data_IF_771946948502
#
_entry.id   IF_771946948502
#
_cell.length_a   1.000
_cell.length_b   1.000
_cell.length_c   1.000
_cell.angle_alpha   90.00
_cell.angle_beta   90.00
_cell.angle_gamma   90.00
#
_symmetry.space_group_name_H-M   'P 1'
#
loop_
_entity.id
_entity.type
_entity.pdbx_description
1 polymer ?
#
# COMPACT_ATOMS: atom_id res chain seq x y z
N UNK A 1 20.98 -36.02 -45.80
CA UNK A 1 19.75 -35.13 -46.07
C UNK A 1 19.19 -35.43 -44.78
N UNK A 2 18.96 -34.95 -43.67
CA UNK A 2 18.45 -35.08 -42.80
C UNK A 2 18.70 -33.93 -41.87
N UNK A 3 17.02 -33.63 -41.81
CA UNK A 3 16.59 -32.38 -41.42
C UNK A 3 16.55 -32.32 -39.29
N UNK A 4 16.86 -31.15 -39.10
CA UNK A 4 16.83 -31.01 -37.72
C UNK A 4 16.07 -30.19 -37.64
N UNK A 5 14.45 -31.04 -36.76
CA UNK A 5 13.33 -29.90 -36.70
C UNK A 5 14.00 -28.99 -35.27
N UNK A 6 14.34 -27.75 -35.92
CA UNK A 6 14.00 -26.12 -35.02
C UNK A 6 12.94 -26.08 -34.43
N UNK A 7 12.75 -26.75 -32.92
CA UNK A 7 12.14 -26.22 -31.71
C UNK A 7 12.46 -24.59 -31.72
N UNK A 8 11.04 -24.19 -31.94
CA UNK A 8 10.68 -23.14 -31.74
C UNK A 8 10.35 -22.38 -30.55
N UNK A 9 12.00 -22.41 -29.76
CA UNK A 9 11.60 -21.87 -28.13
C UNK A 9 10.26 -20.86 -28.45
N UNK A 10 9.43 -20.83 -27.87
CA UNK A 10 8.60 -19.71 -27.66
C UNK A 10 8.89 -18.95 -26.44
N UNK A 11 9.69 -18.10 -26.70
CA UNK A 11 9.91 -17.20 -25.84
C UNK A 11 8.59 -16.98 -25.16
N UNK A 12 7.96 -17.25 -24.19
CA UNK A 12 6.53 -17.22 -22.98
C UNK A 12 7.28 -15.80 -23.11
N UNK A 13 6.16 -14.73 -23.61
CA UNK A 13 5.44 -13.92 -23.31
C UNK A 13 4.98 -13.85 -21.59
N UNK A 14 5.63 -13.62 -20.60
CA UNK A 14 5.47 -13.41 -19.47
C UNK A 14 4.78 -11.90 -19.34
N UNK A 15 3.57 -12.38 -19.89
CA UNK A 15 2.34 -11.17 -19.64
C UNK A 15 1.70 -11.60 -18.72
N UNK A 16 1.54 -10.95 -17.65
CA UNK A 16 0.40 -10.47 -16.23
C UNK A 16 -0.51 -10.53 -17.33
N UNK A 17 -1.35 -11.45 -16.54
CA UNK A 17 -3.06 -12.17 -16.99
C UNK A 17 -3.83 -10.74 -17.27
N UNK A 18 -4.14 -9.76 -18.58
CA UNK A 18 -4.75 -8.66 -18.77
C UNK A 18 -6.13 -8.88 -18.16
N UNK A 19 -7.29 -10.11 -18.18
CA UNK A 19 -8.52 -10.07 -17.21
C UNK A 19 -7.73 -9.83 -15.92
N UNK A 20 -7.20 -10.70 -15.34
CA UNK A 20 -6.68 -10.27 -13.58
C UNK A 20 -6.31 -8.58 -13.68
N UNK A 21 -5.86 -7.94 -14.61
CA UNK A 21 -5.36 -6.53 -14.33
C UNK A 21 -6.94 -5.77 -14.37
N UNK A 22 -7.36 -6.44 -15.78
CA UNK A 22 -8.71 -5.41 -15.56
C UNK A 22 -9.87 -5.54 -14.62
N UNK A 23 -9.89 -6.90 -14.17
CA UNK A 23 -10.94 -7.48 -12.95
C UNK A 23 -10.25 -6.53 -11.44
N UNK A 24 -9.24 -6.08 -11.27
CA UNK A 24 -8.53 -5.75 -10.30
C UNK A 24 -8.58 -3.93 -10.34
N UNK A 25 -8.28 -3.62 -11.39
CA UNK A 25 -8.54 -2.12 -11.81
C UNK A 25 -10.61 -1.88 -11.82
N UNK A 26 -11.43 -2.85 -12.23
CA UNK A 26 -12.56 -2.25 -12.17
C UNK A 26 -13.05 -2.57 -10.59
N UNK A 27 -12.50 -3.73 -10.17
CA UNK A 27 -12.82 -3.58 -8.43
C UNK A 27 -12.53 -2.40 -7.34
N UNK A 28 -11.16 -1.69 -7.72
CA UNK A 28 -10.82 -0.85 -6.40
C UNK A 28 -10.72 0.66 -7.25
N UNK A 29 -11.22 0.69 -8.91
CA UNK A 29 -11.73 1.90 -8.70
C UNK A 29 -12.95 2.44 -8.09
N UNK A 30 -13.89 1.31 -7.93
CA UNK A 30 -15.22 1.82 -7.12
C UNK A 30 -14.97 2.33 -5.75
N UNK A 31 -13.38 1.70 -4.83
CA UNK A 31 -13.42 2.21 -4.18
C UNK A 31 -13.44 3.24 -3.27
N UNK A 32 -14.32 3.65 -1.89
CA UNK A 32 -14.01 4.85 -1.26
C UNK A 32 -12.99 5.05 -0.55
N UNK A 33 -12.93 6.41 0.18
CA UNK A 33 -12.06 6.74 0.69
C UNK A 33 -12.04 6.13 2.60
N UNK A 34 -11.94 4.80 2.42
CA UNK A 34 -11.59 3.99 3.82
C UNK A 34 -10.45 3.28 4.25
N UNK A 35 -9.48 4.01 4.11
CA UNK A 35 -8.13 3.52 4.07
C UNK A 35 -8.08 2.04 4.83
N UNK A 36 -7.50 2.30 6.03
CA UNK A 36 -7.75 1.18 7.02
C UNK A 36 -8.33 -0.19 6.79
N UNK A 37 -9.25 0.35 6.21
CA UNK A 37 -10.35 -1.27 5.81
C UNK A 37 -9.89 -1.90 4.67
N UNK A 38 -9.10 -0.89 3.46
CA UNK A 38 -8.70 -1.09 2.14
C UNK A 38 -7.35 -1.67 1.92
N UNK A 39 -6.63 -1.68 2.82
CA UNK A 39 -5.57 -1.15 2.01
C UNK A 39 -4.43 -2.56 1.91
N UNK A 40 -5.09 -3.36 3.41
CA UNK A 40 -4.47 -4.62 3.38
C UNK A 40 -4.82 -5.41 2.13
N UNK A 41 -6.26 -5.40 2.11
CA UNK A 41 -7.21 -6.10 1.05
C UNK A 41 -6.30 -5.81 -0.67
N UNK A 42 -6.35 -4.38 -0.76
CA UNK A 42 -5.96 -3.84 -1.82
C UNK A 42 -4.25 -4.48 -2.68
N UNK A 43 -3.31 -4.63 -1.17
CA UNK A 43 -1.93 -5.10 -1.31
C UNK A 43 -2.22 -6.49 -1.81
N UNK A 44 -2.91 -7.34 -0.85
CA UNK A 44 -2.78 -9.05 -1.24
C UNK A 44 -3.48 -9.18 -2.42
N UNK A 45 -4.04 -8.49 -3.00
CA UNK A 45 -4.65 -8.52 -4.26
C UNK A 45 -3.84 -8.56 -5.54
N UNK A 46 -3.05 -6.73 -5.35
CA UNK A 46 -1.84 -6.60 -6.02
C UNK A 46 -1.07 -7.28 -6.35
N UNK A 47 -0.45 -8.20 -5.15
CA UNK A 47 0.40 -9.06 -5.26
C UNK A 47 -0.03 -10.51 -6.20
N UNK A 48 -1.37 -10.97 -6.06
CA UNK A 48 -1.78 -11.45 -6.82
C UNK A 48 -1.38 -11.29 -8.56
N UNK A 49 -2.32 -10.02 -8.79
CA UNK A 49 -2.35 -9.68 -10.22
C UNK A 49 -0.61 -9.51 -10.47
N UNK A 50 0.53 -8.90 -9.82
CA UNK A 50 1.72 -8.93 -9.97
C UNK A 50 2.57 -10.48 -10.22
N UNK A 51 2.27 -11.56 -9.52
CA UNK A 51 2.67 -12.88 -9.11
C UNK A 51 3.97 -12.81 -8.02
N UNK A 52 3.62 -12.24 -7.27
CA UNK A 52 4.17 -11.88 -6.24
C UNK A 52 4.18 -12.77 -5.05
N UNK A 53 4.76 -13.14 -4.30
CA UNK A 53 4.38 -13.37 -3.12
C UNK A 53 3.69 -12.36 -2.15
N UNK A 54 2.99 -12.94 -1.22
CA UNK A 54 1.86 -12.15 -0.15
C UNK A 54 2.97 -11.95 1.19
N UNK A 55 2.49 -11.24 1.56
CA UNK A 55 2.78 -10.81 3.58
C UNK A 55 2.35 -12.11 3.92
N UNK A 56 3.00 -12.67 4.64
CA UNK A 56 2.84 -13.50 5.61
C UNK A 56 2.11 -13.01 7.13
N UNK A 57 1.40 -13.86 8.07
CA UNK A 57 0.89 -13.62 9.12
C UNK A 57 1.88 -13.12 10.25
N UNK A 58 1.93 -12.34 10.77
CA UNK A 58 2.11 -11.57 11.89
C UNK A 58 2.40 -12.70 12.93
N UNK A 59 4.02 -13.01 13.79
CA UNK A 59 3.75 -13.46 14.81
C UNK A 59 3.95 -12.56 15.88
N UNK A 60 4.38 -13.25 17.27
CA UNK A 60 4.85 -12.55 18.72
C UNK A 60 6.00 -12.27 18.62
N UNK A 61 7.15 -12.79 17.67
CA UNK A 61 8.34 -12.96 17.84
C UNK A 61 8.76 -11.50 16.59
N UNK A 62 8.44 -10.99 16.95
CA UNK A 62 9.10 -9.28 15.64
C UNK A 62 9.98 -9.66 15.00
N UNK A 63 11.45 -10.33 15.20
CA UNK A 63 12.62 -10.64 14.35
C UNK A 63 12.05 -11.46 13.71
N UNK A 64 10.84 -12.48 13.48
CA UNK A 64 10.65 -13.40 12.62
C UNK A 64 10.04 -12.54 11.56
N UNK A 65 8.96 -11.17 11.54
CA UNK A 65 8.54 -10.77 11.05
C UNK A 65 9.11 -10.42 9.80
N UNK A 66 9.50 -10.56 8.90
CA UNK A 66 10.04 -10.22 8.07
C UNK A 66 9.40 -9.74 6.67
N UNK A 67 8.37 -10.26 6.37
CA UNK A 67 7.31 -9.60 5.46
C UNK A 67 6.13 -10.16 5.44
N UNK A 68 5.38 -8.63 6.53
CA UNK A 68 4.38 -8.65 7.30
C UNK A 68 3.49 -7.36 6.97
N UNK A 69 2.19 -7.17 7.03
CA UNK A 69 1.52 -6.16 7.46
C UNK A 69 1.52 -5.94 8.96
N UNK A 70 1.34 -4.54 9.30
CA UNK A 70 0.71 -4.04 10.39
C UNK A 70 2.44 -4.34 11.28
N UNK A 71 3.51 -4.38 10.93
CA UNK A 71 5.02 -4.51 11.62
C UNK A 71 5.14 -3.72 12.68
N UNK A 72 5.46 -4.15 14.25
CA UNK A 72 5.43 -3.22 14.85
C UNK A 72 6.79 -2.68 14.88
N UNK A 73 7.06 -1.62 15.42
CA UNK A 73 8.46 -1.00 15.65
C UNK A 73 8.18 -0.22 16.73
N UNK A 74 9.42 0.33 17.29
CA UNK A 74 9.43 0.64 18.85
C UNK A 74 10.71 1.90 18.84
N UNK A 75 10.12 3.19 19.16
CA UNK A 75 10.61 3.84 19.29
C UNK A 75 11.06 4.70 20.45
N UNK A 76 12.36 5.09 20.67
CA UNK A 76 12.62 5.61 21.82
C UNK A 76 12.18 6.87 22.21
N UNK A 77 11.25 7.61 23.35
CA UNK A 77 11.26 8.12 23.47
C UNK A 77 12.07 9.49 24.00
N UNK A 78 13.58 9.17 24.14
CA UNK A 78 14.24 9.16 24.90
C UNK A 78 14.76 10.20 26.27
N UNK A 79 13.03 9.71 26.64
CA UNK A 79 13.21 9.89 28.38
C UNK A 79 13.01 8.67 29.10
N UNK A 80 13.99 7.19 28.67
CA UNK A 80 13.48 6.17 28.91
C UNK A 80 12.31 5.54 28.74
N UNK A 81 11.29 6.06 28.08
CA UNK A 81 9.99 5.33 28.02
C UNK A 81 10.08 4.85 25.82
N UNK A 82 9.89 4.23 25.98
CA UNK A 82 8.95 3.43 24.21
C UNK A 82 7.58 3.32 23.76
N UNK A 83 7.33 3.81 22.52
CA UNK A 83 6.19 4.19 21.91
C UNK A 83 6.10 2.42 20.78
N UNK A 84 5.27 2.52 20.83
CA UNK A 84 4.91 0.93 19.43
C UNK A 84 4.34 1.87 18.97
N UNK A 85 4.91 2.01 17.39
CA UNK A 85 4.04 1.85 16.22
C UNK A 85 4.18 1.02 15.29
N UNK A 86 3.06 0.65 14.01
CA UNK A 86 3.32 -0.40 13.21
C UNK A 86 3.23 0.34 12.14
N UNK A 87 4.02 -0.22 10.98
CA UNK A 87 4.64 -0.06 9.57
C UNK A 87 3.42 -1.36 8.84
N UNK A 88 2.38 -0.12 8.30
CA UNK A 88 1.53 -0.59 7.16
C UNK A 88 1.72 -1.90 6.72
N UNK A 89 3.10 -1.82 5.26
CA UNK A 89 3.45 -3.20 4.90
C UNK A 89 4.77 -2.83 5.01
N UNK A 90 5.52 -4.08 5.80
CA UNK A 90 6.86 -4.39 6.19
C UNK A 90 7.56 -5.72 4.95
N UNK A 91 8.21 -5.44 3.98
CA UNK A 91 9.39 -6.32 3.55
C UNK A 91 11.24 -6.19 4.13
N UNK A 92 11.93 -6.77 4.78
CA UNK A 92 13.08 -6.87 5.16
C UNK A 92 13.85 -6.67 4.09
N UNK A 93 14.40 -5.59 4.32
CA UNK A 93 16.33 -5.49 3.24
C UNK A 93 15.18 -4.76 1.85
N UNK A 94 13.98 -5.14 1.75
CA UNK A 94 13.34 -4.64 0.68
C UNK A 94 13.09 -3.11 0.73
N UNK A 95 11.46 -2.87 1.53
CA UNK A 95 10.94 -1.58 1.84
C UNK A 95 10.20 -1.67 2.91
N UNK A 96 10.11 -0.11 3.60
CA UNK A 96 8.88 0.08 4.32
C UNK A 96 7.86 0.78 3.59
N UNK A 97 6.53 0.50 3.29
CA UNK A 97 5.46 1.04 2.79
C UNK A 97 4.10 1.90 3.89
N UNK A 98 3.88 2.83 3.74
CA UNK A 98 2.88 3.59 4.45
C UNK A 98 1.87 4.15 3.61
N UNK A 99 0.62 3.61 3.99
CA UNK A 99 -0.74 3.47 3.34
C UNK A 99 -1.34 4.93 3.02
N UNK A 100 -1.63 5.54 1.96
CA UNK A 100 -2.28 6.82 1.94
C UNK A 100 -3.63 6.70 0.95
N UNK A 101 -4.69 6.88 1.13
CA UNK A 101 -5.93 6.63 0.50
C UNK A 101 -6.79 8.34 0.33
N UNK A 102 -6.81 8.46 -0.97
CA UNK A 102 -7.35 10.25 -1.06
C UNK A 102 -8.50 9.79 -2.50
N UNK A 103 -9.46 10.93 -2.46
CA UNK A 103 -10.57 10.64 -3.16
C UNK A 103 -10.40 11.62 -4.29
N UNK A 104 -10.62 11.48 -5.28
CA UNK A 104 -11.12 12.35 -6.56
C UNK A 104 -11.22 13.33 -6.18
N UNK A 105 -10.94 14.68 -6.94
CA UNK A 105 -11.75 15.76 -6.69
C UNK A 105 -13.14 15.43 -7.69
N UNK A 106 -14.76 15.85 -6.64
CA UNK A 106 -16.19 15.78 -7.05
C UNK A 106 -16.18 16.71 -7.99
N UNK A 107 -17.18 16.75 -9.06
CA UNK A 107 -17.98 17.48 -9.77
C UNK A 107 -18.70 18.55 -9.17
N UNK A 108 -18.58 20.00 -8.92
CA UNK A 108 -18.90 21.04 -7.90
C UNK A 108 -20.80 20.95 -8.37
N UNK A 109 -21.10 20.46 -9.36
CA UNK A 109 -22.39 20.37 -9.08
C UNK A 109 -23.02 20.65 -7.75
N UNK A 110 -24.08 21.67 -8.01
CA UNK A 110 -24.96 22.31 -6.80
C UNK A 110 -25.74 21.55 -6.17
N UNK A 111 -25.72 21.41 -4.57
CA UNK A 111 -26.25 20.57 -4.24
C UNK A 111 -27.75 21.11 -3.68
N UNK A 112 -29.04 20.52 -4.36
CA UNK A 112 -30.32 20.56 -4.68
C UNK A 112 -31.20 20.91 -3.27
N UNK A 113 -30.78 19.55 -2.36
CA UNK A 113 -31.83 19.33 -1.44
C UNK A 113 -30.96 18.99 -0.33
N UNK A 114 -31.21 19.61 0.86
CA UNK A 114 -30.67 18.79 2.44
C UNK A 114 -30.26 17.54 2.61
N UNK A 115 -30.76 16.67 1.84
CA UNK A 115 -31.05 15.57 1.85
C UNK A 115 -29.39 14.76 1.34
N UNK A 116 -29.24 15.41 0.01
CA UNK A 116 -27.74 15.24 -0.68
C UNK A 116 -26.94 16.27 0.06
N UNK A 117 -27.49 17.47 0.69
CA UNK A 117 -26.00 17.83 1.60
C UNK A 117 -25.47 17.16 2.73
N UNK A 118 -26.28 16.64 3.35
CA UNK A 118 -26.21 15.17 3.92
C UNK A 118 -25.84 14.07 3.79
N UNK A 119 -25.98 13.89 2.30
CA UNK A 119 -24.84 12.81 1.92
C UNK A 119 -23.70 13.21 1.69
N UNK A 120 -23.25 14.26 1.37
CA UNK A 120 -21.82 14.92 0.76
C UNK A 120 -21.05 14.69 2.10
N UNK A 121 -21.65 15.41 2.94
CA UNK A 121 -20.92 15.65 4.07
C UNK A 121 -20.72 14.46 4.94
N UNK A 122 -21.65 12.93 4.86
CA UNK A 122 -20.89 11.91 5.57
C UNK A 122 -20.12 11.29 4.76
N UNK A 123 -19.52 11.66 3.50
CA UNK A 123 -18.73 10.82 2.34
C UNK A 123 -17.15 10.79 3.35
N UNK A 124 -16.77 9.37 3.15
CA UNK A 124 -15.11 9.81 3.40
C UNK A 124 -14.56 9.91 2.39
N UNK A 125 -13.41 11.30 2.95
CA UNK A 125 -12.56 11.70 2.13
C UNK A 125 -10.71 10.98 2.20
N UNK A 126 -10.82 10.36 3.37
CA UNK A 126 -9.55 10.26 3.67
C UNK A 126 -8.29 11.08 3.75
N UNK A 127 -7.61 11.21 3.17
CA UNK A 127 -6.67 11.91 3.61
C UNK A 127 -6.39 13.28 2.63
N UNK A 128 -7.71 13.23 1.82
CA UNK A 128 -7.97 14.48 0.68
C UNK A 128 -8.41 14.62 -0.18
N UNK A 129 -8.50 15.52 -1.33
CA UNK A 129 -8.80 15.07 -2.52
C UNK A 129 -7.23 15.20 -3.07
N UNK A 130 -7.32 14.13 -4.17
CA UNK A 130 -5.60 14.14 -4.98
C UNK A 130 -5.49 15.22 -5.76
N UNK A 131 -4.67 16.26 -5.80
CA UNK A 131 -4.23 17.54 -6.36
C UNK A 131 -4.40 18.39 -5.77
N UNK A 132 -4.64 18.28 -4.51
CA UNK A 132 -4.70 19.34 -3.53
C UNK A 132 -3.52 19.54 -2.94
N UNK A 133 -3.40 20.73 -1.94
CA UNK A 133 -2.30 21.11 -1.46
C UNK A 133 -2.15 19.93 0.17
N UNK A 134 -3.66 19.67 1.11
CA UNK A 134 -3.70 19.25 1.83
C UNK A 134 -3.07 17.72 1.46
N UNK A 135 -3.78 17.05 -0.07
CA UNK A 135 -2.85 15.63 -0.47
C UNK A 135 -1.58 15.97 -0.06
N UNK A 136 -1.02 16.86 -1.13
CA UNK A 136 0.52 16.80 -1.10
C UNK A 136 1.33 16.94 0.78
N UNK A 137 0.29 17.71 1.70
CA UNK A 137 0.73 17.57 2.92
C UNK A 137 0.98 16.08 3.05
N UNK A 138 -0.05 15.67 3.16
CA UNK A 138 -0.43 14.48 3.68
C UNK A 138 0.57 13.16 3.12
N UNK A 139 1.05 13.28 2.49
CA UNK A 139 1.90 12.32 1.07
C UNK A 139 3.56 12.64 1.76
N UNK A 140 3.65 14.20 1.75
CA UNK A 140 5.22 14.38 2.71
C UNK A 140 5.05 13.80 4.43
N UNK A 141 3.82 13.75 5.08
CA UNK A 141 4.20 13.27 6.43
C UNK A 141 3.88 11.78 5.76
N UNK A 142 3.33 11.05 4.95
CA UNK A 142 3.57 9.82 5.27
C UNK A 142 4.93 9.33 4.88
N UNK A 143 5.58 10.38 4.07
CA UNK A 143 6.68 9.87 3.50
C UNK A 143 7.57 9.87 4.92
N UNK A 144 7.63 10.89 5.36
CA UNK A 144 8.46 11.23 7.14
C UNK A 144 8.32 10.09 7.69
N UNK A 145 7.03 9.39 8.15
CA UNK A 145 6.98 8.62 9.08
C UNK A 145 7.84 7.42 8.74
N UNK A 146 7.58 7.35 7.28
CA UNK A 146 8.27 6.02 6.75
C UNK A 146 9.62 5.86 6.92
N UNK A 147 10.32 6.86 6.81
CA UNK A 147 11.58 7.41 7.17
C UNK A 147 11.96 7.17 7.92
N UNK A 148 10.86 7.31 9.18
CA UNK A 148 11.10 7.31 10.86
C UNK A 148 11.04 5.62 11.08
N UNK A 149 10.50 4.79 10.68
CA UNK A 149 10.26 3.89 10.66
C UNK A 149 11.47 3.10 10.35
N UNK A 150 11.65 2.97 8.85
CA UNK A 150 13.00 2.84 8.19
C UNK A 150 14.52 2.68 9.16
N UNK A 151 14.06 4.41 10.31
CA UNK A 151 15.55 4.52 11.08
C UNK A 151 14.86 3.82 11.93
N UNK A 152 13.88 3.44 12.63
CA UNK A 152 13.67 2.44 13.95
C UNK A 152 13.49 1.24 13.90
N UNK A 153 13.82 0.74 12.78
CA UNK A 153 14.11 -0.65 12.72
C UNK A 153 15.23 -1.49 13.09
N UNK A 154 15.77 -2.71 13.59
CA UNK A 154 16.78 -2.51 14.21
C UNK A 154 18.01 -3.29 13.06
N UNK A 155 19.20 -2.97 13.58
CA UNK A 155 20.30 -2.56 12.76
C UNK A 155 20.37 -3.67 12.18
N UNK A 156 20.49 -4.90 12.91
CA UNK A 156 20.89 -5.97 12.31
C UNK A 156 20.14 -6.64 11.17
N UNK A 157 19.09 -5.89 10.72
CA UNK A 157 18.24 -6.01 9.42
C UNK A 157 18.49 -5.21 8.34
N UNK A 158 19.52 -4.10 8.66
CA UNK A 158 19.85 -3.24 7.79
C UNK A 158 18.68 -1.93 7.30
N UNK A 159 18.91 -1.52 6.79
CA UNK A 159 17.91 -0.18 6.42
C UNK A 159 17.36 -0.60 4.68
N UNK A 160 16.09 -0.74 4.91
CA UNK A 160 15.24 -0.78 3.79
C UNK A 160 15.60 0.10 2.71
N UNK A 161 16.39 -0.06 1.17
CA UNK A 161 16.10 0.65 0.23
C UNK A 161 15.57 1.53 -0.14
N UNK A 162 14.38 1.35 -0.19
CA UNK A 162 12.68 1.90 -0.78
C UNK A 162 11.66 2.00 0.27
N UNK A 163 11.01 3.41 0.09
CA UNK A 163 10.12 3.83 0.94
C UNK A 163 8.70 3.96 -0.01
N UNK A 164 7.74 3.45 0.39
CA UNK A 164 6.73 3.65 -0.51
C UNK A 164 5.81 4.19 -0.02
#
# INVERSE_FOLDING_TARGET
MDGYPGGLLQVGTNGMDERLVEEFIERWARSGGAERANYQLFLAELCQVLDVPRPEPTVEDDSQNAYVFERNVQFDNLDGTYSTCRIDLYKRGCFVLESKQGVQQQETAPVLSAKQQQRRAKRKRGHGTRGTATWDDAMFRARGQAEQYARALPTDEGRPPFLI
#
